data_IF_467692621184
#
_entry.id   IF_467692621184
#
_cell.length_a   1.000
_cell.length_b   1.000
_cell.length_c   1.000
_cell.angle_alpha   90.00
_cell.angle_beta   90.00
_cell.angle_gamma   90.00
#
_symmetry.space_group_name_H-M   'P 1'
#
loop_
_entity.id
_entity.type
_entity.pdbx_description
1 polymer ?
#
# COMPACT_ATOMS: atom_id res chain seq x y z
N UNK A 1 8.02 -32.41 3.45
CA UNK A 1 8.39 -32.10 2.28
C UNK A 1 8.13 -30.71 2.23
N UNK A 2 9.06 -29.69 0.57
CA UNK A 2 9.61 -28.57 1.25
C UNK A 2 8.69 -28.57 -0.23
N UNK A 3 8.06 -27.13 -0.23
CA UNK A 3 7.67 -26.30 -1.33
C UNK A 3 7.58 -25.05 -1.62
N UNK A 4 8.57 -23.83 -2.48
CA UNK A 4 9.06 -23.10 -2.86
C UNK A 4 8.00 -22.01 -4.25
N UNK A 5 7.70 -21.36 -3.48
CA UNK A 5 6.64 -20.47 -4.42
C UNK A 5 7.23 -19.00 -4.55
N UNK A 6 7.26 -18.65 -6.01
CA UNK A 6 7.69 -17.45 -6.30
C UNK A 6 5.84 -16.67 -6.45
N UNK A 7 5.59 -15.40 -5.28
CA UNK A 7 5.04 -14.66 -5.45
C UNK A 7 4.98 -12.92 -5.11
N UNK A 8 4.15 -11.95 -5.82
CA UNK A 8 4.18 -10.61 -6.01
C UNK A 8 3.33 -10.85 -5.90
N UNK A 9 3.05 -9.27 -4.90
CA UNK A 9 2.14 -8.39 -4.40
C UNK A 9 2.13 -7.11 -5.03
N UNK A 10 1.50 -6.55 -5.68
CA UNK A 10 1.15 -4.79 -6.26
C UNK A 10 0.64 -4.10 -5.04
N UNK A 11 0.77 -2.29 -5.23
CA UNK A 11 0.41 -1.51 -4.14
C UNK A 11 -1.30 -1.56 -4.41
N UNK A 12 -1.77 -0.88 -3.67
CA UNK A 12 -3.52 -0.53 -3.63
C UNK A 12 -3.44 0.59 -4.53
N UNK A 13 -4.51 0.44 -5.56
CA UNK A 13 -4.79 1.50 -6.23
C UNK A 13 -4.67 2.61 -5.79
N UNK A 14 -4.81 3.65 -6.83
CA UNK A 14 -4.75 5.03 -6.88
C UNK A 14 -5.88 5.61 -5.84
N UNK A 15 -6.08 6.68 -5.03
CA UNK A 15 -7.46 6.90 -4.69
C UNK A 15 -8.43 7.55 -5.14
N UNK A 16 -9.49 6.86 -4.77
CA UNK A 16 -10.94 8.05 -5.11
C UNK A 16 -11.40 8.26 -3.62
N UNK A 17 -12.72 9.10 -3.94
CA UNK A 17 -12.95 9.76 -2.88
C UNK A 17 -13.81 8.44 -1.46
N UNK A 18 -14.17 7.69 -2.09
CA UNK A 18 -14.59 6.66 -1.48
C UNK A 18 -13.47 5.98 -0.41
N UNK A 19 -12.75 4.95 -1.17
CA UNK A 19 -10.94 4.95 -0.61
C UNK A 19 -10.40 5.75 0.39
N UNK A 20 -10.26 7.02 0.12
CA UNK A 20 -9.58 7.80 0.85
C UNK A 20 -10.32 7.91 2.30
N UNK A 21 -11.63 8.20 2.18
CA UNK A 21 -12.54 8.25 3.36
C UNK A 21 -12.36 6.72 4.67
N UNK A 22 -12.50 5.98 3.61
CA UNK A 22 -12.41 4.67 4.31
C UNK A 22 -10.68 4.41 4.95
N UNK A 23 -9.91 4.78 4.28
CA UNK A 23 -8.73 4.52 4.97
C UNK A 23 -8.10 5.71 5.79
N UNK A 24 -8.94 7.05 5.86
CA UNK A 24 -9.12 7.83 7.11
C UNK A 24 -9.85 8.05 8.10
N UNK A 25 -11.20 6.68 7.99
CA UNK A 25 -11.61 6.62 9.18
C UNK A 25 -11.25 5.58 9.83
N UNK A 26 -10.39 4.54 9.33
CA UNK A 26 -9.70 3.34 9.42
C UNK A 26 -8.10 3.82 10.12
N UNK A 27 -7.57 4.76 9.83
CA UNK A 27 -6.11 5.20 10.17
C UNK A 27 -6.55 6.72 11.51
N UNK A 28 -7.54 7.09 11.27
CA UNK A 28 -7.39 8.59 12.21
C UNK A 28 -9.19 8.25 12.76
N UNK A 29 -9.42 7.42 12.47
CA UNK A 29 -11.10 8.05 12.96
C UNK A 29 -12.02 9.49 12.26
N UNK A 30 -11.69 9.61 11.11
CA UNK A 30 -12.33 10.46 10.62
C UNK A 30 -13.62 10.23 9.95
N UNK A 31 -14.63 11.16 10.18
CA UNK A 31 -16.15 10.71 9.35
C UNK A 31 -15.80 11.11 7.99
N UNK A 32 -16.39 10.71 6.96
CA UNK A 32 -16.26 10.76 5.06
C UNK A 32 -16.26 12.03 5.39
N UNK A 33 -17.68 12.81 5.64
CA UNK A 33 -17.62 14.32 5.52
C UNK A 33 -16.30 15.04 6.22
N UNK A 34 -15.39 14.71 7.29
CA UNK A 34 -14.40 15.79 7.88
C UNK A 34 -13.18 15.54 6.51
N UNK A 35 -13.48 14.09 6.51
CA UNK A 35 -12.28 13.66 5.43
C UNK A 35 -12.51 14.55 4.18
N UNK A 36 -13.78 14.15 3.40
CA UNK A 36 -13.76 15.88 2.04
C UNK A 36 -13.68 17.04 2.11
N UNK A 37 -14.08 17.52 3.48
CA UNK A 37 -13.49 18.90 3.81
C UNK A 37 -12.01 18.71 3.67
N UNK A 38 -11.22 18.15 4.39
CA UNK A 38 -9.94 17.98 4.37
C UNK A 38 -9.61 18.15 3.17
N UNK A 39 -9.50 17.17 1.95
CA UNK A 39 -9.19 16.96 0.63
C UNK A 39 -9.35 17.86 -0.26
N UNK A 40 -10.97 18.35 -0.20
CA UNK A 40 -11.33 19.75 -0.82
C UNK A 40 -10.09 20.81 -0.57
N UNK A 41 -10.20 21.01 0.89
CA UNK A 41 -9.19 21.82 1.53
C UNK A 41 -7.84 22.08 0.71
N UNK A 42 -7.47 21.00 0.77
CA UNK A 42 -6.32 20.78 0.20
C UNK A 42 -5.84 20.78 -1.50
N UNK A 43 -7.15 20.46 -2.10
CA UNK A 43 -7.65 21.12 -3.59
C UNK A 43 -7.39 22.94 -3.76
N UNK A 44 -8.28 23.09 -3.08
CA UNK A 44 -9.10 24.35 -3.17
C UNK A 44 -8.39 25.59 -2.54
N UNK A 45 -7.46 25.44 -1.58
CA UNK A 45 -6.59 26.07 -0.59
C UNK A 45 -5.24 26.23 -1.15
N UNK A 46 -4.70 25.07 -0.80
CA UNK A 46 -3.00 24.57 -0.79
C UNK A 46 -2.87 24.13 -2.68
N UNK A 47 -3.65 23.71 -2.98
CA UNK A 47 -3.77 23.45 -4.48
C UNK A 47 -2.86 22.18 -4.69
N UNK A 48 -2.61 21.26 -3.97
CA UNK A 48 -1.47 20.26 -3.60
C UNK A 48 -2.09 18.82 -4.00
N UNK A 49 -3.53 18.67 -4.05
CA UNK A 49 -4.18 17.49 -4.85
C UNK A 49 -4.88 18.12 -5.96
N UNK A 50 -5.36 16.75 -6.42
CA UNK A 50 -5.90 17.10 -7.63
C UNK A 50 -7.69 17.00 -7.26
N UNK A 51 -8.57 17.24 -7.89
CA UNK A 51 -10.15 16.92 -7.67
C UNK A 51 -10.35 15.88 -6.72
N UNK A 52 -11.44 15.86 -5.36
CA UNK A 52 -11.47 15.24 -4.75
C UNK A 52 -12.80 14.23 -5.27
N UNK A 53 -13.58 15.02 -5.99
CA UNK A 53 -14.98 14.08 -5.78
C UNK A 53 -14.77 13.47 -7.26
N UNK A 54 -14.20 12.67 -6.98
CA UNK A 54 -13.94 11.15 -8.33
C UNK A 54 -14.33 10.31 -7.97
N UNK A 55 -14.33 8.92 -8.46
CA UNK A 55 -14.80 7.34 -8.32
C UNK A 55 -13.52 6.69 -9.40
N UNK A 56 -12.69 7.45 -10.28
CA UNK A 56 -11.59 6.98 -10.66
C UNK A 56 -10.42 6.44 -9.55
N UNK A 57 -10.09 5.43 -9.72
CA UNK A 57 -8.88 5.41 -9.50
C UNK A 57 -7.78 5.11 -10.41
N UNK A 58 -7.48 5.91 -11.73
CA UNK A 58 -7.02 5.82 -12.56
C UNK A 58 -6.85 7.47 -13.10
N UNK A 59 -5.46 7.20 -14.24
CA UNK A 59 -4.97 8.42 -14.31
C UNK A 59 -5.41 8.38 -16.30
N UNK A 60 -5.11 9.42 -16.83
CA UNK A 60 -5.44 9.35 -18.08
C UNK A 60 -3.87 9.64 -19.02
N UNK A 61 -3.69 9.02 -20.17
CA UNK A 61 -2.25 8.57 -20.56
C UNK A 61 -1.59 10.06 -20.77
N UNK A 62 -1.93 11.25 -21.14
CA UNK A 62 -1.56 12.63 -21.01
C UNK A 62 -0.55 13.08 -20.23
N UNK A 63 -1.18 12.81 -18.79
CA UNK A 63 -0.72 12.78 -16.76
C UNK A 63 0.92 11.92 -17.23
N UNK A 64 0.94 11.54 -18.08
CA UNK A 64 2.64 10.45 -17.67
C UNK A 64 3.39 11.21 -18.17
N UNK A 65 3.41 12.75 -18.86
CA UNK A 65 4.22 13.57 -18.98
C UNK A 65 4.78 14.44 -17.33
N UNK A 66 3.64 14.56 -16.99
CA UNK A 66 3.24 15.14 -15.50
C UNK A 66 4.21 14.17 -14.15
N UNK A 67 4.03 12.95 -14.65
CA UNK A 67 4.92 12.13 -13.18
C UNK A 67 5.97 12.75 -12.46
N UNK A 68 6.97 13.09 -13.00
CA UNK A 68 8.34 13.47 -12.94
C UNK A 68 8.27 14.88 -11.89
N UNK A 69 7.62 15.70 -12.51
CA UNK A 69 6.72 17.05 -11.74
C UNK A 69 6.25 16.94 -10.52
N UNK A 70 5.22 15.87 -10.68
CA UNK A 70 4.69 15.77 -9.38
C UNK A 70 5.66 14.98 -8.71
N UNK A 71 6.15 13.94 -8.96
CA UNK A 71 7.42 13.10 -7.75
C UNK A 71 7.92 14.14 -6.90
N UNK A 72 8.58 15.17 -8.06
CA UNK A 72 9.57 16.07 -7.02
C UNK A 72 9.13 17.19 -6.36
N UNK A 73 7.89 17.68 -6.81
CA UNK A 73 6.84 18.54 -5.53
C UNK A 73 6.59 18.11 -4.13
N UNK A 74 6.65 16.71 -4.56
CA UNK A 74 6.15 15.73 -2.79
C UNK A 74 6.98 16.44 -1.74
N UNK A 75 8.09 16.35 -1.87
CA UNK A 75 8.64 16.06 -0.71
C UNK A 75 9.05 15.84 0.84
N UNK A 76 8.98 16.53 1.33
CA UNK A 76 8.92 15.77 3.32
C UNK A 76 9.65 14.53 3.64
N UNK A 77 8.94 13.64 3.91
CA UNK A 77 9.45 12.18 4.57
C UNK A 77 9.87 11.16 3.74
N UNK A 78 9.31 11.54 1.83
CA UNK A 78 9.37 10.80 1.20
C UNK A 78 10.76 11.11 0.32
N UNK A 79 12.04 11.74 0.97
CA UNK A 79 13.17 12.46 0.31
C UNK A 79 13.80 11.42 -0.85
N UNK A 80 14.35 10.42 0.15
CA UNK A 80 14.76 8.76 -0.74
C UNK A 80 14.38 8.46 -1.43
N UNK A 81 12.96 7.40 -1.36
CA UNK A 81 11.72 7.32 -2.80
C UNK A 81 11.95 8.15 -3.72
N UNK A 82 11.48 9.42 -3.23
CA UNK A 82 11.91 10.38 -4.35
C UNK A 82 12.97 10.36 -5.10
N UNK A 83 14.35 10.52 -4.65
CA UNK A 83 15.60 10.66 -5.19
C UNK A 83 15.78 9.28 -5.96
N UNK A 84 14.78 7.86 -5.66
CA UNK A 84 15.02 6.95 -6.57
C UNK A 84 14.30 7.33 -7.48
N UNK A 85 13.17 7.36 -6.98
CA UNK A 85 12.23 7.39 -8.65
C UNK A 85 13.13 8.68 -9.34
N UNK A 86 13.34 10.05 -9.10
CA UNK A 86 13.81 10.43 -10.26
C UNK A 86 14.84 10.29 -11.03
N UNK A 87 14.99 8.89 -10.67
CA UNK A 87 16.44 8.40 -11.44
C UNK A 87 16.01 7.30 -12.83
N UNK A 88 14.69 7.18 -12.35
CA UNK A 88 13.86 6.04 -13.37
C UNK A 88 14.07 6.81 -14.78
N UNK A 89 14.09 6.05 -16.01
CA UNK A 89 13.85 6.73 -17.18
C UNK A 89 12.19 6.80 -17.44
N UNK A 90 11.78 5.53 -17.50
CA UNK A 90 10.37 5.07 -17.93
C UNK A 90 9.43 4.52 -16.61
N UNK A 91 8.82 5.16 -16.37
CA UNK A 91 7.38 4.55 -14.59
C UNK A 91 6.66 3.57 -14.98
N UNK A 92 6.62 2.39 -14.90
CA UNK A 92 5.62 1.01 -14.80
C UNK A 92 4.10 2.04 -14.73
N UNK A 93 3.58 2.49 -15.31
CA UNK A 93 1.97 3.05 -15.93
C UNK A 93 1.30 2.40 -15.80
N UNK A 94 1.25 1.09 -16.44
CA UNK A 94 0.28 0.11 -16.91
C UNK A 94 -0.60 -0.12 -16.16
N UNK A 95 -0.64 -0.26 -14.81
CA UNK A 95 -1.74 -0.21 -13.13
C UNK A 95 -2.22 1.25 -13.43
N UNK A 96 -2.08 2.02 -13.51
CA UNK A 96 -2.25 3.69 -13.10
C UNK A 96 -3.10 4.33 -14.41
N UNK A 97 -2.62 4.38 -15.34
CA UNK A 97 -3.30 4.53 -16.36
C UNK A 97 -4.21 3.75 -17.28
N UNK A 98 -5.83 4.57 -17.59
CA UNK A 98 -6.78 3.79 -17.89
C UNK A 98 -7.50 5.15 -18.60
N UNK A 99 -7.45 5.41 -19.84
CA UNK A 99 -8.59 6.48 -20.36
C UNK A 99 -9.95 5.97 -20.17
N UNK A 100 -9.86 5.04 -20.44
CA UNK A 100 -11.60 4.22 -20.30
C UNK A 100 -12.28 4.01 -19.01
N UNK A 101 -11.33 4.09 -17.83
CA UNK A 101 -11.86 4.44 -16.79
C UNK A 101 -11.82 5.34 -15.79
N UNK A 102 -11.63 6.56 -16.46
CA UNK A 102 -11.69 8.08 -16.27
C UNK A 102 -12.42 8.85 -16.92
N UNK A 103 -13.98 8.83 -16.13
CA UNK A 103 -14.98 9.86 -16.95
C UNK A 103 -14.33 11.01 -16.68
N UNK A 104 -14.98 11.91 -15.83
CA UNK A 104 -14.95 13.16 -15.80
C UNK A 104 -13.77 14.00 -14.88
N UNK A 105 -13.31 13.05 -14.04
CA UNK A 105 -11.93 13.38 -13.06
C UNK A 105 -11.18 12.53 -12.85
N UNK A 106 -9.95 12.50 -13.12
CA UNK A 106 -9.24 10.95 -12.63
C UNK A 106 -8.59 10.81 -11.15
N UNK A 107 -8.02 9.69 -10.84
CA UNK A 107 -7.82 9.77 -9.50
C UNK A 107 -7.41 10.48 -8.51
N UNK A 108 -7.40 10.49 -6.95
CA UNK A 108 -6.58 11.52 -6.44
C UNK A 108 -5.11 11.59 -6.27
N UNK A 109 -4.19 12.27 -6.98
CA UNK A 109 -3.10 12.43 -6.62
C UNK A 109 -2.29 13.74 -6.50
N UNK A 110 -1.21 13.59 -6.27
CA UNK A 110 -0.18 15.29 -5.68
C UNK A 110 -0.44 15.84 -7.51
N UNK A 111 -0.57 17.48 -7.25
CA UNK A 111 -0.03 18.19 -7.98
C UNK A 111 1.39 18.14 -7.99
N UNK A 112 1.64 19.29 -9.13
CA UNK A 112 2.67 20.06 -9.24
C UNK A 112 3.62 21.13 -7.89
N UNK A 113 2.51 21.25 -7.52
CA UNK A 113 2.80 22.43 -6.25
C UNK A 113 2.90 21.67 -5.39
N UNK A 114 4.57 22.24 -5.07
CA UNK A 114 5.14 22.02 -3.33
C UNK A 114 4.06 22.10 -2.51
N UNK A 115 4.22 21.34 -1.57
CA UNK A 115 3.39 21.69 -0.17
C UNK A 115 3.76 22.50 0.74
N UNK A 116 3.20 23.74 1.59
CA UNK A 116 3.96 24.27 2.44
C UNK A 116 3.14 23.87 4.04
N UNK A 117 3.96 23.05 4.31
CA UNK A 117 3.74 22.05 5.66
C UNK A 117 3.35 22.95 6.84
N UNK A 118 3.81 24.13 6.50
CA UNK A 118 3.61 25.34 7.48
C UNK A 118 2.28 25.88 8.08
N UNK A 119 1.67 25.84 6.56
CA UNK A 119 0.35 26.47 6.30
C UNK A 119 -0.78 25.29 6.63
N UNK A 120 -0.39 24.09 6.80
CA UNK A 120 -1.60 22.94 6.83
C UNK A 120 -1.18 22.95 8.30
N UNK A 121 -3.11 22.67 8.49
CA UNK A 121 -3.02 21.65 9.73
C UNK A 121 -2.36 20.44 9.89
N UNK A 122 -2.29 19.65 11.19
CA UNK A 122 -1.67 18.61 11.36
C UNK A 122 -2.58 17.18 10.54
N UNK A 123 -4.32 17.61 10.09
CA UNK A 123 -4.76 16.43 9.50
C UNK A 123 -4.86 16.64 8.13
N UNK A 124 -4.10 17.92 8.02
CA UNK A 124 -4.24 18.07 6.40
C UNK A 124 -2.70 17.22 6.14
N UNK A 125 -1.81 17.51 6.80
CA UNK A 125 -0.44 16.93 6.18
C UNK A 125 -0.35 15.13 6.55
N UNK A 126 -1.32 15.23 7.07
CA UNK A 126 -1.38 13.65 7.58
C UNK A 126 -2.32 12.82 6.24
N UNK A 127 -3.33 13.56 5.69
CA UNK A 127 -3.92 13.24 4.62
C UNK A 127 -3.45 13.38 3.02
N UNK A 128 -2.43 14.53 3.10
CA UNK A 128 -1.59 14.44 2.22
C UNK A 128 -0.90 13.29 2.16
N UNK A 129 0.08 13.13 2.99
CA UNK A 129 1.33 11.85 2.97
C UNK A 129 0.43 10.87 2.58
N UNK A 130 -0.92 10.54 3.30
CA UNK A 130 -1.47 9.33 2.97
C UNK A 130 -1.44 9.44 1.09
N UNK A 131 -1.85 10.33 0.17
CA UNK A 131 -2.61 10.41 -0.79
C UNK A 131 -1.13 10.18 -1.73
N UNK A 132 0.13 10.93 -1.17
CA UNK A 132 1.62 11.08 -2.09
C UNK A 132 2.10 9.72 -1.52
N UNK A 133 1.99 8.91 -0.25
CA UNK A 133 2.35 7.90 -0.06
C UNK A 133 1.75 6.88 -1.22
N UNK A 134 0.36 6.90 -1.38
CA UNK A 134 -0.36 5.79 -2.03
C UNK A 134 0.49 6.14 -3.88
N UNK A 135 0.08 7.53 -4.14
CA UNK A 135 0.66 7.75 -5.60
C UNK A 135 2.36 7.06 -5.37
N UNK A 136 2.95 7.35 -4.65
CA UNK A 136 4.75 6.90 -4.81
C UNK A 136 4.60 5.15 -4.91
N UNK A 137 3.78 4.56 -4.42
CA UNK A 137 3.68 3.11 -4.15
C UNK A 137 3.73 2.58 -4.93
N UNK A 138 2.80 3.14 -5.98
CA UNK A 138 2.38 2.88 -7.57
C UNK A 138 3.00 2.94 -8.86
N UNK A 139 4.43 4.19 -8.79
CA UNK A 139 5.33 4.27 -9.14
C UNK A 139 6.47 3.38 -8.84
N UNK A 140 6.32 2.70 -7.82
CA UNK A 140 7.49 1.68 -7.41
C UNK A 140 7.22 0.55 -8.03
N UNK A 141 8.11 -0.55 -7.83
CA UNK A 141 7.80 -2.12 -8.47
C UNK A 141 7.00 -2.63 -7.46
N UNK A 142 6.59 -3.95 -7.87
CA UNK A 142 5.98 -4.80 -7.20
C UNK A 142 6.91 -4.84 -6.06
N UNK A 143 6.02 -6.05 -4.86
CA UNK A 143 7.22 -6.65 -3.86
C UNK A 143 7.06 -8.19 -4.06
N UNK A 144 8.54 -8.68 -4.22
CA UNK A 144 8.44 -9.70 -4.86
C UNK A 144 8.99 -10.66 -3.52
N UNK A 145 8.54 -11.76 -3.26
CA UNK A 145 8.89 -12.95 -1.94
C UNK A 145 8.79 -13.90 -2.81
N UNK A 146 9.65 -15.16 -2.03
CA UNK A 146 10.04 -16.60 -2.40
C UNK A 146 8.83 -17.25 -0.45
N UNK A 147 7.03 -17.51 -0.80
CA UNK A 147 6.84 -18.36 0.53
C UNK A 147 7.71 -19.89 0.26
N UNK A 148 8.18 -20.45 0.82
CA UNK A 148 8.78 -21.96 1.76
C UNK A 148 7.70 -22.30 1.84
N UNK A 149 7.12 -23.33 2.18
CA UNK A 149 6.12 -24.22 2.63
C UNK A 149 6.70 -25.63 3.20
N UNK A 150 7.14 -25.90 4.27
CA UNK A 150 7.65 -27.07 5.34
C UNK A 150 6.65 -27.95 5.52
N UNK A 151 5.81 -29.10 5.00
CA UNK A 151 5.03 -30.04 5.59
C UNK A 151 5.90 -31.01 6.31
N UNK A 152 5.64 -31.66 7.41
CA UNK A 152 6.01 -32.66 8.38
C UNK A 152 4.57 -33.22 8.35
N UNK A 153 5.24 -34.85 8.46
CA UNK A 153 4.53 -36.02 9.02
C UNK A 153 5.38 -36.43 10.40
N UNK A 154 4.40 -36.21 11.44
CA UNK A 154 4.62 -36.55 13.03
C UNK A 154 3.68 -37.43 13.12
N UNK A 155 3.32 -38.84 13.59
CA UNK A 155 2.19 -39.89 14.14
C UNK A 155 1.25 -39.48 13.16
N UNK A 156 1.15 -39.90 11.83
CA UNK A 156 0.15 -39.65 10.59
C UNK A 156 -0.88 -38.42 11.00
N UNK A 157 -0.06 -37.39 11.51
CA UNK A 157 -0.86 -35.42 11.37
C UNK A 157 0.24 -34.68 10.74
N UNK A 158 -0.54 -34.19 9.73
CA UNK A 158 0.94 -33.44 9.11
C UNK A 158 0.51 -32.02 9.55
N UNK A 159 2.04 -30.99 9.90
CA UNK A 159 2.19 -30.14 10.09
C UNK A 159 2.90 -29.37 9.09
N UNK A 160 2.26 -27.70 9.21
CA UNK A 160 3.15 -27.00 8.04
C UNK A 160 3.23 -25.91 8.73
N UNK A 161 4.76 -25.56 8.21
CA UNK A 161 5.34 -23.87 8.31
C UNK A 161 5.67 -23.31 7.26
N UNK A 162 5.46 -21.57 7.48
CA UNK A 162 5.46 -21.26 6.20
C UNK A 162 6.86 -20.25 6.61
N UNK A 163 7.89 -20.51 5.93
CA UNK A 163 9.10 -19.18 5.84
C UNK A 163 8.67 -18.13 4.43
N UNK A 164 9.28 -17.41 4.90
CA UNK A 164 9.18 -15.65 3.33
C UNK A 164 10.51 -15.34 3.76
N UNK A 165 11.21 -15.25 1.96
CA UNK A 165 12.17 -14.36 2.06
C UNK A 165 11.80 -13.20 0.80
N UNK A 166 12.12 -11.96 1.50
CA UNK A 166 12.30 -10.85 0.53
C UNK A 166 12.77 -11.17 -0.80
N UNK A 167 12.49 -10.72 -1.54
CA UNK A 167 13.27 -11.05 -3.12
C UNK A 167 13.39 -9.49 -3.22
N UNK A 168 12.13 -8.80 -3.32
CA UNK A 168 12.23 -7.29 -4.03
C UNK A 168 11.37 -6.33 -3.26
N UNK A 169 11.76 -5.38 -2.32
CA UNK A 169 10.77 -4.69 -1.50
C UNK A 169 9.92 -4.17 -2.11
N UNK A 170 10.49 -3.21 -3.28
CA UNK A 170 9.35 -2.50 -4.12
C UNK A 170 8.50 -1.49 -3.27
N UNK A 171 7.19 -1.30 -3.87
CA UNK A 171 6.14 -0.44 -2.85
C UNK A 171 6.02 -0.24 -1.29
N UNK A 172 6.35 -1.66 -1.13
CA UNK A 172 6.65 -1.97 0.87
C UNK A 172 7.68 -0.87 1.58
N UNK A 173 8.73 -0.41 0.78
CA UNK A 173 9.79 -0.19 1.09
C UNK A 173 9.21 1.52 1.61
N UNK A 174 7.90 1.61 1.36
CA UNK A 174 7.20 2.90 2.06
C UNK A 174 6.64 2.46 3.32
N UNK A 175 6.07 1.14 3.22
CA UNK A 175 5.55 0.62 4.63
C UNK A 175 6.57 0.35 6.08
N UNK A 176 6.21 1.34 6.88
CA UNK A 176 6.91 1.18 8.25
C UNK A 176 6.51 -0.53 9.02
N UNK A 177 5.86 -1.08 7.97
CA UNK A 177 6.19 -2.53 9.04
C UNK A 177 7.67 -3.39 8.49
N UNK A 178 8.16 -3.88 9.47
CA UNK A 178 9.41 -4.53 8.92
C UNK A 178 9.06 -5.23 8.20
N UNK A 179 9.66 -5.42 6.91
CA UNK A 179 9.87 -6.30 6.03
C UNK A 179 11.11 -7.98 6.74
N UNK A 180 10.47 -8.27 7.68
CA UNK A 180 11.31 -9.42 8.27
C UNK A 180 11.33 -10.25 7.68
N UNK A 181 12.43 -11.34 6.61
CA UNK A 181 12.77 -12.50 6.44
C UNK A 181 12.49 -13.57 7.77
N UNK A 182 11.31 -14.15 7.36
CA UNK A 182 10.80 -15.41 8.31
C UNK A 182 11.83 -17.10 7.94
N UNK A 183 12.92 -16.90 7.49
CA UNK A 183 13.31 -18.09 7.09
C UNK A 183 13.36 -19.00 8.01
N UNK A 184 13.29 -19.76 8.37
CA UNK A 184 13.29 -21.35 8.85
C UNK A 184 14.63 -21.92 7.98
N UNK A 185 15.39 -22.25 8.74
CA UNK A 185 16.76 -22.68 7.92
C UNK A 185 17.08 -24.31 8.64
N UNK A 186 16.51 -25.14 7.81
CA UNK A 186 16.35 -26.80 7.98
C UNK A 186 17.94 -27.30 7.27
N UNK A 187 18.58 -27.62 7.79
CA UNK A 187 19.82 -28.21 7.28
C UNK A 187 19.58 -29.73 6.86
N UNK A 188 18.94 -30.69 7.46
CA UNK A 188 18.35 -31.81 7.47
C UNK A 188 17.21 -32.98 7.24
N UNK A 189 16.88 -33.37 6.95
CA UNK A 189 15.11 -34.47 7.00
C UNK A 189 15.00 -34.96 8.00
N UNK A 190 15.88 -35.28 9.27
CA UNK A 190 15.28 -35.40 10.36
C UNK A 190 15.45 -34.62 11.40
N UNK A 191 14.71 -34.22 11.69
CA UNK A 191 14.72 -32.81 13.18
C UNK A 191 14.08 -34.02 14.17
N UNK A 192 14.78 -33.44 15.84
CA UNK A 192 13.91 -34.35 16.66
C UNK A 192 13.35 -33.27 16.94
N UNK A 193 11.82 -33.29 17.81
CA UNK A 193 10.94 -32.68 18.34
C UNK A 193 10.99 -32.34 19.88
N UNK A 194 11.53 -31.81 19.90
CA UNK A 194 11.84 -31.17 21.35
C UNK A 194 10.85 -30.84 22.08
N UNK A 195 10.09 -29.66 21.79
CA UNK A 195 8.87 -29.70 22.14
C UNK A 195 7.40 -28.87 21.57
N UNK A 196 6.32 -29.20 21.32
CA UNK A 196 5.36 -28.67 20.64
C UNK A 196 4.42 -27.99 21.84
N UNK A 197 4.57 -26.23 21.83
CA UNK A 197 3.42 -25.64 22.59
C UNK A 197 2.21 -25.51 21.64
N UNK A 198 0.89 -25.71 22.00
CA UNK A 198 -0.22 -25.97 21.77
C UNK A 198 -1.06 -24.86 21.93
N UNK A 199 -1.04 -23.60 21.14
CA UNK A 199 -2.29 -22.78 21.84
C UNK A 199 -3.54 -22.82 20.60
N UNK A 200 -4.74 -23.26 21.38
CA UNK A 200 -5.86 -23.01 21.23
C UNK A 200 -6.52 -21.50 20.71
N UNK A 201 -6.71 -21.16 19.89
CA UNK A 201 -7.17 -19.95 19.49
C UNK A 201 -9.23 -20.14 19.09
N UNK A 202 -9.67 -19.86 20.25
CA UNK A 202 -11.18 -20.05 20.11
C UNK A 202 -11.61 -18.78 18.70
N UNK A 203 -12.11 -19.27 17.73
CA UNK A 203 -12.63 -17.87 16.89
C UNK A 203 -14.44 -18.08 17.09
N UNK A 204 -14.65 -16.66 17.76
CA UNK A 204 -16.08 -16.83 18.05
C UNK A 204 -16.51 -16.09 16.79
N UNK A 205 -17.47 -16.81 16.26
CA UNK A 205 -18.57 -16.64 15.33
C UNK A 205 -19.20 -15.44 15.35
N UNK A 206 -19.26 -13.79 15.06
CA UNK A 206 -19.68 -13.16 15.75
C UNK A 206 -21.48 -13.28 15.56
N UNK A 207 -22.16 -12.94 16.30
CA UNK A 207 -23.97 -13.22 16.26
C UNK A 207 -24.12 -12.80 14.94
N UNK A 208 -25.29 -13.07 14.05
CA UNK A 208 -25.90 -12.48 12.89
C UNK A 208 -26.42 -11.55 13.54
N UNK A 209 -26.54 -10.33 12.99
CA UNK A 209 -27.79 -9.20 13.63
C UNK A 209 -28.95 -9.65 12.06
N UNK A 210 -29.62 -10.43 12.88
CA UNK A 210 -31.35 -10.53 12.14
C UNK A 210 -31.70 -8.99 11.89
N UNK A 211 -32.03 -8.85 10.95
CA UNK A 211 -32.70 -7.63 10.54
C UNK A 211 -34.23 -7.88 10.63
N UNK A 212 -34.81 -7.02 11.88
CA UNK A 212 -36.26 -7.33 11.47
C UNK A 212 -36.77 -5.60 10.98
#
# INVERSE_FOLDING_TARGET
>A
DVQKKSKTSSAKPLYNLTDIQQTASALFGMSPKQTLNIVQSLYEKHKVLTYPRTDSRYLTSDMKNTLKDRIQAIGGDFKETISKLLKVKDYNTKKIINNAKVSDHHAIIPTEQRPNYMSMSDMETKIYNLVAKRFLENLLPEYKYEETTYSFNIDNKVFSAKGLKVIQEGYKELSREELQDKTINLQNNNHKLESLVYNKKQTHNQPQVNEN
#
